data_IF_829186716676
#
_entry.id   IF_829186716676
#
_cell.length_a   1.000
_cell.length_b   1.000
_cell.length_c   1.000
_cell.angle_alpha   90.00
_cell.angle_beta   90.00
_cell.angle_gamma   90.00
#
_symmetry.space_group_name_H-M   'P 1'
#
loop_
_entity.id
_entity.type
_entity.pdbx_description
1 polymer ?
#
# COMPACT_ATOMS: atom_id res chain seq x y z
N UNK A 1 16.55 4.24 -7.01
CA UNK A 1 15.45 3.55 -7.23
C UNK A 1 15.14 3.32 -8.24
N UNK A 2 14.34 2.21 -8.85
CA UNK A 2 13.62 1.67 -9.77
C UNK A 2 12.74 1.17 -9.09
N UNK A 3 10.92 1.51 -9.74
CA UNK A 3 9.68 1.05 -9.69
C UNK A 3 9.59 0.25 -11.07
N UNK A 4 8.60 -1.06 -10.59
CA UNK A 4 8.08 -2.14 -11.77
C UNK A 4 7.38 -2.79 -11.31
N UNK A 5 6.21 -3.36 -11.76
CA UNK A 5 5.19 -4.75 -11.64
C UNK A 5 5.96 -5.67 -12.44
N UNK A 6 5.90 -6.26 -11.30
CA UNK A 6 6.26 -7.49 -12.48
C UNK A 6 5.45 -8.69 -12.47
N UNK A 7 4.28 -8.23 -12.89
CA UNK A 7 3.07 -9.38 -13.55
C UNK A 7 2.03 -8.96 -12.79
N UNK A 8 0.81 -9.70 -13.12
CA UNK A 8 -0.66 -9.75 -12.80
C UNK A 8 -1.16 -11.14 -12.50
N UNK A 9 -2.51 -11.39 -12.06
CA UNK A 9 -2.77 -12.69 -12.30
C UNK A 9 -3.40 -12.97 -13.65
N UNK A 10 -3.88 -13.88 -13.74
CA UNK A 10 -2.81 -15.16 -13.16
C UNK A 10 -1.56 -15.79 -13.59
N UNK A 11 -1.30 -15.26 -13.95
CA UNK A 11 0.51 -15.19 -14.62
C UNK A 11 1.48 -14.43 -13.53
N UNK A 12 0.97 -15.07 -12.35
CA UNK A 12 0.93 -13.78 -11.14
C UNK A 12 2.40 -14.43 -10.81
N UNK A 13 3.41 -13.69 -10.57
CA UNK A 13 5.50 -14.13 -10.24
C UNK A 13 5.33 -14.44 -9.10
N UNK A 14 5.89 -15.33 -8.38
CA UNK A 14 6.33 -16.04 -7.25
C UNK A 14 7.54 -14.88 -7.12
N UNK A 15 7.67 -14.06 -5.54
CA UNK A 15 8.92 -13.60 -5.22
C UNK A 15 9.25 -13.93 -3.97
N UNK A 16 10.51 -14.20 -4.08
CA UNK A 16 11.09 -14.49 -2.66
C UNK A 16 11.86 -14.08 -2.18
N UNK A 17 11.64 -13.94 -0.89
CA UNK A 17 11.89 -12.76 0.59
C UNK A 17 12.41 -13.00 1.56
N UNK A 18 13.49 -12.57 1.53
CA UNK A 18 13.70 -12.92 3.05
C UNK A 18 12.71 -12.80 4.38
N UNK A 19 12.91 -13.86 5.05
CA UNK A 19 11.32 -13.30 6.19
C UNK A 19 12.13 -12.87 7.25
N UNK A 20 13.35 -13.27 7.10
CA UNK A 20 13.99 -12.08 8.43
C UNK A 20 14.40 -10.67 8.46
N UNK A 21 14.51 -10.30 6.56
CA UNK A 21 14.45 -8.70 6.49
C UNK A 21 13.00 -7.78 6.15
N UNK A 22 11.97 -9.16 5.64
CA UNK A 22 10.90 -8.65 4.92
C UNK A 22 9.39 -9.15 5.77
N UNK A 23 8.60 -8.75 6.15
CA UNK A 23 7.19 -8.96 7.03
C UNK A 23 6.97 -9.57 5.89
N UNK A 24 5.58 -10.44 5.80
CA UNK A 24 4.95 -10.85 5.12
C UNK A 24 5.70 -11.77 3.99
N UNK A 25 7.15 -12.13 3.97
CA UNK A 25 7.73 -12.37 2.99
C UNK A 25 6.81 -13.93 2.09
N UNK A 26 6.30 -14.73 3.34
CA UNK A 26 5.95 -16.18 3.02
C UNK A 26 4.36 -15.77 2.03
N UNK A 27 3.64 -14.69 1.93
CA UNK A 27 3.07 -14.31 0.87
C UNK A 27 3.04 -13.99 -0.18
N UNK A 28 4.67 -13.92 -0.89
CA UNK A 28 4.83 -13.45 -1.82
C UNK A 28 5.59 -14.38 -2.73
N UNK A 29 5.10 -15.14 -2.30
CA UNK A 29 5.66 -17.30 -3.13
C UNK A 29 3.67 -17.55 -3.95
N UNK A 30 3.09 -16.35 -3.28
CA UNK A 30 1.48 -17.25 -4.00
C UNK A 30 1.74 -16.69 -5.55
N UNK A 31 1.13 -17.25 -6.04
CA UNK A 31 0.99 -17.11 -7.93
C UNK A 31 -0.14 -16.71 -8.24
N UNK A 32 -1.51 -16.41 -7.00
CA UNK A 32 -2.45 -15.78 -7.62
C UNK A 32 -2.63 -14.46 -7.64
N UNK A 33 -1.56 -13.93 -6.93
CA UNK A 33 -1.15 -11.96 -7.11
C UNK A 33 -0.58 -11.57 -7.85
N UNK A 34 -0.72 -10.48 -8.15
CA UNK A 34 0.27 -9.51 -9.11
C UNK A 34 1.12 -9.36 -8.12
N UNK A 35 2.58 -8.83 -8.59
CA UNK A 35 3.33 -8.01 -7.52
C UNK A 35 3.99 -6.85 -8.40
N UNK A 36 4.14 -5.77 -7.24
CA UNK A 36 5.35 -4.71 -7.93
C UNK A 36 6.13 -4.59 -6.69
N UNK A 37 7.17 -4.19 -7.12
CA UNK A 37 8.65 -4.21 -6.42
C UNK A 37 9.09 -2.62 -6.27
N UNK A 38 10.00 -2.15 -5.67
CA UNK A 38 11.00 -1.18 -5.64
C UNK A 38 12.82 -1.55 -4.89
N UNK A 39 13.26 -1.35 -6.22
CA UNK A 39 14.20 -1.81 -5.99
C UNK A 39 15.54 -0.90 -6.19
N UNK A 40 16.63 -0.93 -5.87
CA UNK A 40 18.05 -0.14 -5.40
C UNK A 40 19.55 -1.21 -5.59
N UNK A 41 20.20 -1.03 -7.04
CA UNK A 41 21.53 -1.88 -7.25
C UNK A 41 20.96 -3.57 -6.86
N UNK A 42 20.05 -3.85 -7.76
CA UNK A 42 19.59 -5.21 -7.72
C UNK A 42 19.29 -5.87 -6.66
N UNK A 43 18.81 -5.09 -5.23
CA UNK A 43 18.21 -5.39 -4.05
C UNK A 43 17.01 -4.99 -4.09
N UNK A 44 15.85 -5.74 -3.89
CA UNK A 44 14.12 -5.50 -3.27
C UNK A 44 14.47 -4.51 -1.92
N UNK A 45 13.76 -3.17 -2.29
CA UNK A 45 13.43 -2.31 -0.68
C UNK A 45 12.38 -2.92 -0.13
N UNK A 46 11.06 -2.97 -1.19
CA UNK A 46 10.28 -2.91 -0.69
C UNK A 46 9.03 -3.68 -1.94
N UNK A 47 7.97 -4.69 -1.51
CA UNK A 47 7.30 -5.10 -2.59
C UNK A 47 5.55 -5.19 -1.73
N UNK A 48 4.82 -5.08 -3.04
CA UNK A 48 3.06 -5.40 -2.55
C UNK A 48 2.58 -6.51 -3.44
N UNK A 49 2.10 -7.19 -2.93
CA UNK A 49 1.18 -7.91 -3.32
C UNK A 49 -0.16 -8.02 -3.91
N UNK A 50 -0.97 -8.25 -4.91
CA UNK A 50 -2.05 -7.12 -5.57
C UNK A 50 -3.09 -8.58 -6.35
N UNK A 51 -4.58 -8.36 -6.02
CA UNK A 51 -5.62 -8.91 -6.81
C UNK A 51 -6.26 -8.17 -7.12
N UNK A 52 -7.67 -9.05 -7.97
CA UNK A 52 -8.56 -8.91 -8.45
C UNK A 52 -9.68 -8.85 -6.96
N UNK A 53 -10.50 -8.24 -6.65
CA UNK A 53 -11.54 -8.48 -5.71
C UNK A 53 -12.53 -9.78 -6.46
N UNK A 54 -12.65 -10.75 -5.57
CA UNK A 54 -13.82 -11.71 -5.99
C UNK A 54 -15.14 -11.46 -6.41
N UNK A 55 -15.52 -10.88 -6.03
CA UNK A 55 -17.29 -9.86 -6.73
C UNK A 55 -16.85 -9.15 -7.36
N UNK A 56 -16.45 -8.42 -7.62
CA UNK A 56 -15.78 -7.55 -8.88
C UNK A 56 -14.53 -7.13 -9.41
N UNK A 57 -14.41 -7.74 -10.41
CA UNK A 57 -12.99 -7.84 -11.38
C UNK A 57 -12.72 -6.85 -11.54
N UNK A 58 -13.25 -5.33 -11.74
CA UNK A 58 -12.52 -3.96 -12.14
C UNK A 58 -12.21 -3.79 -10.94
N UNK A 59 -12.30 -3.80 -9.61
CA UNK A 59 -11.49 -3.40 -8.54
C UNK A 59 -10.39 -4.35 -7.94
N UNK A 60 -9.38 -3.67 -7.97
CA UNK A 60 -8.10 -4.48 -7.02
C UNK A 60 -7.61 -4.41 -5.43
N UNK A 61 -7.50 -5.41 -4.56
CA UNK A 61 -7.09 -5.16 -3.51
C UNK A 61 -5.52 -5.07 -3.68
N UNK A 62 -4.71 -3.98 -3.10
CA UNK A 62 -3.26 -4.14 -2.37
C UNK A 62 -3.74 -4.92 -0.74
N UNK A 63 -2.54 -5.98 -0.89
CA UNK A 63 -3.14 -6.94 0.45
C UNK A 63 -1.82 -7.18 1.46
N UNK A 64 -0.56 -7.42 0.84
CA UNK A 64 0.41 -7.59 1.93
C UNK A 64 1.63 -6.20 0.92
N UNK A 65 1.76 -5.27 1.74
CA UNK A 65 2.66 -4.15 1.62
C UNK A 65 4.16 -4.24 2.49
N UNK A 66 5.35 -4.53 2.30
CA UNK A 66 6.49 -4.90 2.83
C UNK A 66 7.45 -3.62 2.73
N UNK A 67 8.52 -3.45 3.66
CA UNK A 67 9.60 -2.82 2.75
C UNK A 67 10.91 -3.78 3.98
N UNK A 68 11.99 -3.78 3.26
CA UNK A 68 13.40 -4.25 4.23
C UNK A 68 13.81 -3.49 5.28
N UNK A 69 13.73 -4.16 6.36
CA UNK A 69 13.70 -3.92 7.59
C UNK A 69 15.13 -2.67 7.82
N UNK A 70 15.77 -2.65 7.56
CA UNK A 70 17.21 -1.83 6.99
C UNK A 70 16.79 -0.29 6.29
N UNK A 71 15.34 -0.83 6.06
CA UNK A 71 15.02 0.69 5.08
C UNK A 71 13.53 1.76 5.03
N UNK A 72 13.27 0.94 6.77
CA UNK A 72 11.92 1.19 7.16
C UNK A 72 11.62 2.22 7.65
N UNK A 73 11.35 3.45 7.49
CA UNK A 73 10.76 4.72 7.56
C UNK A 73 11.32 5.81 6.65
N UNK A 74 11.57 5.30 5.63
CA UNK A 74 12.66 6.32 4.32
C UNK A 74 11.78 6.91 3.63
N UNK A 75 10.04 6.37 3.83
CA UNK A 75 9.01 6.71 2.50
C UNK A 75 9.03 5.30 1.54
N UNK A 76 9.70 4.88 1.20
CA UNK A 76 9.76 3.60 0.38
C UNK A 76 8.33 2.77 -0.21
N UNK A 77 7.73 2.82 1.37
CA UNK A 77 6.86 1.99 1.06
C UNK A 77 5.47 2.89 0.88
N UNK A 78 5.28 4.19 1.29
CA UNK A 78 4.39 4.88 0.69
C UNK A 78 4.80 5.29 -0.89
N UNK A 79 6.08 5.48 -1.38
CA UNK A 79 6.00 5.94 -2.84
C UNK A 79 5.81 4.23 -3.73
N UNK A 80 5.85 3.34 -3.02
CA UNK A 80 5.66 2.35 -3.69
C UNK A 80 4.42 1.85 -3.77
N UNK A 81 3.51 2.48 -3.03
CA UNK A 81 1.95 2.46 -2.86
C UNK A 81 1.18 3.18 -4.06
N UNK A 82 2.04 4.86 -3.94
CA UNK A 82 1.63 5.98 -4.83
C UNK A 82 1.79 4.97 -6.86
N UNK A 83 2.47 4.07 -6.79
CA UNK A 83 3.35 4.15 -7.46
C UNK A 83 2.30 2.97 -8.43
N UNK A 84 2.25 1.73 -7.47
CA UNK A 84 1.45 0.69 -7.82
C UNK A 84 0.04 1.00 -7.80
N UNK A 85 -0.74 1.86 -7.09
CA UNK A 85 -1.80 2.29 -7.42
C UNK A 85 -2.00 3.16 -8.28
N UNK A 86 -1.45 4.27 -9.04
CA UNK A 86 -1.31 4.96 -10.17
C UNK A 86 -1.10 4.22 -11.82
N UNK A 87 0.03 2.91 -11.68
CA UNK A 87 -0.14 2.22 -12.53
C UNK A 87 -1.24 1.22 -13.01
N UNK A 88 -1.74 0.78 -11.92
CA UNK A 88 -3.16 -0.14 -11.32
C UNK A 88 -3.95 0.38 -11.81
N UNK A 89 -4.89 1.82 -11.65
CA UNK A 89 -5.83 2.40 -12.46
C UNK A 89 -6.09 2.97 -13.55
N UNK A 90 -4.60 2.67 -14.12
CA UNK A 90 -4.31 3.59 -15.49
C UNK A 90 -4.24 1.84 -16.27
N UNK A 91 -3.91 0.74 -16.11
CA UNK A 91 -3.52 -0.21 -16.82
C UNK A 91 -4.85 -1.39 -16.48
N UNK A 92 -5.58 -1.49 -15.37
CA UNK A 92 -6.43 -2.92 -15.17
C UNK A 92 -7.60 -2.58 -13.66
N UNK A 93 -7.81 -1.80 -13.19
CA UNK A 93 -8.64 -1.10 -12.50
C UNK A 93 -9.54 -0.40 -12.41
N UNK A 94 -11.09 -0.21 -12.36
CA UNK A 94 -11.37 0.99 -12.03
C UNK A 94 -11.36 1.58 -10.71
N UNK A 95 -11.19 0.90 -9.93
CA UNK A 95 -11.17 1.21 -8.26
C UNK A 95 -10.04 0.01 -7.39
N UNK A 96 -9.58 0.82 -6.99
CA UNK A 96 -8.16 0.52 -5.91
C UNK A 96 -8.66 0.31 -4.68
N UNK A 97 -8.50 -0.47 -3.67
CA UNK A 97 -8.70 -0.28 -2.03
C UNK A 97 -7.39 -1.33 -1.82
N UNK A 98 -7.19 -0.52 -0.56
CA UNK A 98 -6.28 -1.51 0.73
C UNK A 98 -6.95 -1.27 2.40
N UNK A 99 -7.23 -2.80 2.85
CA UNK A 99 -7.40 -2.31 4.11
C UNK A 99 -5.78 -2.27 5.37
N UNK A 100 -6.12 -1.57 6.03
CA UNK A 100 -4.88 -1.21 6.90
C UNK A 100 -5.72 -1.22 8.36
N UNK A 101 -4.82 -2.33 9.43
CA UNK A 101 -5.10 -2.30 10.96
C UNK A 101 -4.35 -1.40 11.67
N UNK A 102 -2.82 -0.51 11.16
CA UNK A 102 -2.30 0.04 12.25
C UNK A 102 -2.09 1.76 11.53
N UNK A 103 -1.87 2.84 12.29
CA UNK A 103 -1.93 4.13 11.97
C UNK A 103 -1.19 4.52 10.74
N UNK A 104 0.52 3.93 10.93
CA UNK A 104 1.62 4.08 10.43
C UNK A 104 1.38 3.93 8.63
N UNK A 105 0.58 3.20 8.37
CA UNK A 105 0.29 2.48 7.04
C UNK A 105 -1.28 3.16 6.84
N UNK A 106 -2.16 3.40 7.43
CA UNK A 106 -2.84 4.77 7.32
C UNK A 106 -2.55 5.68 6.98
N UNK A 107 -1.46 6.60 7.62
CA UNK A 107 -0.94 7.55 7.02
C UNK A 107 -0.42 7.68 5.71
N UNK A 108 0.43 6.30 5.83
CA UNK A 108 1.39 6.36 4.01
C UNK A 108 0.05 6.02 3.09
N UNK A 109 -0.80 5.72 3.48
CA UNK A 109 -1.58 5.34 2.47
C UNK A 109 -2.38 7.13 2.16
N UNK A 110 -2.16 7.47 2.79
CA UNK A 110 -2.76 9.22 2.56
C UNK A 110 -2.00 9.79 2.08
N UNK A 111 -0.60 9.98 2.36
CA UNK A 111 0.58 10.16 1.75
C UNK A 111 0.51 10.00 0.06
N UNK A 112 0.27 8.52 0.10
CA UNK A 112 0.03 7.87 -1.45
C UNK A 112 -1.36 8.28 -2.01
N UNK A 113 -2.09 9.07 -1.45
CA UNK A 113 -3.55 9.46 -2.38
C UNK A 113 -4.66 8.57 -2.01
N UNK A 114 -4.28 7.36 -1.30
CA UNK A 114 -5.81 6.80 -0.47
C UNK A 114 -6.05 8.06 0.47
N UNK A 115 -7.95 7.64 0.96
CA UNK A 115 -8.60 7.92 1.11
C UNK A 115 -9.65 7.06 2.22
N UNK A 116 -9.72 7.36 3.56
CA UNK A 116 -10.50 6.40 4.10
C UNK A 116 -11.86 6.65 3.43
N UNK A 117 -12.42 5.76 3.34
CA UNK A 117 -13.63 4.99 2.64
C UNK A 117 -15.32 5.28 4.49
N UNK A 118 -14.97 5.65 5.31
CA UNK A 118 -15.85 4.90 6.36
C UNK A 118 -16.34 3.66 6.74
N UNK A 119 -15.30 2.62 6.05
CA UNK A 119 -15.57 1.45 5.89
C UNK A 119 -14.78 0.56 6.81
N UNK A 120 -14.66 -0.46 7.54
CA UNK A 120 -14.44 -1.36 8.67
C UNK A 120 -14.18 -2.80 7.82
N UNK A 121 -12.99 -3.51 7.80
CA UNK A 121 -13.43 -5.23 7.53
C UNK A 121 -13.15 -5.60 9.09
N UNK A 122 -13.73 -7.02 8.66
CA UNK A 122 -13.34 -7.91 10.06
C UNK A 122 -12.33 -7.95 10.37
N UNK A 123 -11.89 -7.89 11.75
CA UNK A 123 -10.21 -7.66 12.24
C UNK A 123 -10.00 -6.24 12.05
N UNK A 124 -10.96 -5.29 12.38
CA UNK A 124 -10.36 -3.57 12.35
C UNK A 124 -9.20 -3.28 11.18
N UNK A 125 -10.01 -3.10 10.05
CA UNK A 125 -8.90 -2.83 9.00
C UNK A 125 -9.47 -2.07 8.50
N UNK A 126 -9.30 -0.79 8.60
CA UNK A 126 -10.14 0.27 7.97
C UNK A 126 -9.94 0.39 6.31
N UNK A 127 -10.78 -0.21 5.63
CA UNK A 127 -10.57 -0.11 3.99
C UNK A 127 -10.33 1.84 3.37
N UNK A 128 -9.51 1.83 2.69
CA UNK A 128 -9.27 2.69 2.21
C UNK A 128 -9.38 2.92 0.25
N UNK A 129 -10.12 3.29 -0.44
CA UNK A 129 -9.98 3.87 -2.07
C UNK A 129 -8.54 4.93 -2.35
N UNK A 130 -7.79 3.96 -3.21
CA UNK A 130 -7.11 4.86 -4.32
C UNK A 130 -8.03 6.41 -4.60
N UNK A 131 -7.90 7.22 -4.82
CA UNK A 131 -8.37 8.77 -5.18
C UNK A 131 -7.53 9.85 -5.41
N UNK A 132 -6.42 10.11 -5.90
CA UNK A 132 -5.64 11.23 -5.58
C UNK A 132 -5.50 12.35 -5.98
N UNK A 133 -7.24 12.73 -6.97
CA UNK A 133 -7.66 13.91 -7.59
C UNK A 133 -8.65 14.31 -6.83
N UNK A 134 -9.51 13.20 -5.95
CA UNK A 134 -10.64 13.63 -5.49
C UNK A 134 -10.62 14.59 -4.39
N UNK A 135 -11.27 14.73 -3.95
CA UNK A 135 -11.47 16.13 -2.68
C UNK A 135 -11.10 15.04 -1.53
N UNK A 136 -10.38 15.92 -0.65
CA UNK A 136 -9.98 15.51 0.48
C UNK A 136 -10.48 16.09 2.05
N UNK A 137 -10.99 15.47 2.57
CA UNK A 137 -11.69 16.00 3.74
C UNK A 137 -10.87 15.81 4.87
N UNK A 138 -10.09 16.29 5.93
CA UNK A 138 -9.80 16.23 6.68
C UNK A 138 -10.50 16.10 7.88
N UNK A 139 -12.01 16.06 8.07
CA UNK A 139 -12.42 15.40 8.81
C UNK A 139 -12.27 13.93 8.64
N UNK A 140 -12.49 13.42 7.45
CA UNK A 140 -12.95 11.94 7.24
C UNK A 140 -11.48 11.15 7.60
N UNK A 141 -9.97 11.97 7.50
CA UNK A 141 -8.83 11.67 7.57
C UNK A 141 -8.41 11.41 9.45
N UNK A 142 -9.12 12.26 9.92
CA UNK A 142 -8.99 12.43 11.43
C UNK A 142 -10.49 11.03 11.86
N UNK A 143 -11.09 10.91 11.26
CA UNK A 143 -12.51 9.84 11.66
C UNK A 143 -11.57 8.63 11.65
N UNK A 144 -10.90 8.29 10.91
CA UNK A 144 -10.37 6.86 10.78
C UNK A 144 -8.76 6.84 11.59
N UNK A 145 -8.60 8.01 12.42
CA UNK A 145 -7.53 8.11 13.14
C UNK A 145 -7.81 7.63 14.53
N UNK A 146 -9.35 8.12 14.56
CA UNK A 146 -9.57 8.21 15.87
C UNK A 146 -10.07 6.78 16.53
N UNK A 147 -10.39 5.96 14.96
CA UNK A 147 -10.41 4.17 15.68
C UNK A 147 -9.20 3.31 16.14
N UNK A 148 -8.02 4.05 15.49
CA UNK A 148 -7.27 3.53 16.45
C UNK A 148 -7.05 4.11 17.67
N UNK A 149 -7.15 5.05 18.03
CA UNK A 149 -7.22 5.20 19.51
C UNK A 149 -7.57 4.52 20.70
N UNK A 150 -8.78 3.63 19.83
CA UNK A 150 -9.33 2.87 20.69
C UNK A 150 -8.61 1.76 20.97
N UNK A 151 -7.28 1.16 19.98
CA UNK A 151 -6.93 -0.07 20.22
C UNK A 151 -5.47 0.13 21.19
N UNK A 152 -5.41 -0.81 21.75
CA UNK A 152 -3.92 -1.19 22.17
C UNK A 152 -2.49 -1.07 21.38
N UNK A 153 -2.25 0.13 20.94
CA UNK A 153 -1.24 0.25 19.95
C UNK A 153 0.05 1.08 20.46
N UNK A 154 1.16 -0.02 19.62
CA UNK A 154 2.71 -0.09 20.06
C UNK A 154 2.96 1.38 20.64
N UNK A 155 4.13 2.09 21.86
CA UNK A 155 4.16 2.93 21.49
C UNK A 155 5.25 3.99 20.16
N UNK A 156 5.60 3.29 20.06
CA UNK A 156 6.15 4.06 18.27
C UNK A 156 5.41 4.17 17.64
N UNK A 157 3.77 3.83 17.77
CA UNK A 157 3.27 4.25 16.63
C UNK A 157 2.11 4.83 17.55
N UNK A 158 1.87 5.41 18.64
CA UNK A 158 1.39 6.20 19.26
C UNK A 158 1.61 7.80 18.61
N UNK A 159 2.91 8.30 18.49
CA UNK A 159 2.87 9.83 17.71
C UNK A 159 2.47 10.19 16.34
N UNK A 160 2.03 9.09 15.69
CA UNK A 160 1.75 8.88 14.50
C UNK A 160 -0.40 9.93 14.75
N UNK A 161 -1.33 9.14 15.96
CA UNK A 161 -2.01 9.80 16.39
C UNK A 161 -2.29 11.23 16.81
N UNK A 162 -0.94 11.54 16.54
CA UNK A 162 -0.73 13.00 17.48
C UNK A 162 -0.91 14.26 16.14
N UNK A 163 -0.65 13.15 14.79
CA UNK A 163 -0.46 14.13 13.66
C UNK A 163 -1.61 14.12 13.03
N UNK A 164 -2.33 15.14 13.36
CA UNK A 164 -3.85 15.00 12.73
C UNK A 164 -3.89 16.02 11.49
N UNK A 165 -2.57 16.64 11.14
CA UNK A 165 -2.64 17.32 9.92
C UNK A 165 -2.82 16.53 8.02
N UNK A 166 -3.88 16.59 7.65
CA UNK A 166 -3.97 16.11 6.34
C UNK A 166 -3.04 16.23 5.65
N UNK A 167 -2.24 14.91 5.60
CA UNK A 167 -0.75 14.99 4.42
C UNK A 167 -0.80 15.66 3.23
N UNK A 168 0.26 16.18 2.80
CA UNK A 168 0.48 16.11 0.92
C UNK A 168 0.62 14.83 0.36
N UNK A 169 -0.32 14.47 -0.54
CA UNK A 169 0.37 13.46 -1.60
C UNK A 169 1.76 13.71 -2.17
N UNK A 170 2.00 12.94 -2.51
CA UNK A 170 3.75 12.30 -3.23
C UNK A 170 3.92 12.08 -4.55
N UNK A 171 4.47 12.70 -5.55
CA UNK A 171 4.20 12.48 -6.84
C UNK A 171 4.58 11.24 -6.97
N UNK A 172 3.96 10.79 -8.33
CA UNK A 172 3.89 9.88 -8.89
C UNK A 172 5.78 9.02 -9.10
N UNK A 173 6.38 7.94 -8.57
CA UNK A 173 7.64 8.19 -8.88
C UNK A 173 7.48 7.07 -10.36
N UNK A 174 8.50 7.38 -11.14
CA UNK A 174 9.11 7.28 -12.88
C UNK A 174 8.70 5.64 -12.11
N UNK A 175 8.14 4.78 -13.80
CA UNK A 175 8.38 3.58 -13.84
C UNK A 175 9.61 2.95 -14.86
N UNK A 176 10.48 2.35 -14.47
CA UNK A 176 11.32 2.15 -15.63
C UNK A 176 10.16 0.92 -16.16
N UNK A 177 9.54 1.33 -17.94
CA UNK A 177 9.55 0.49 -18.80
C UNK A 177 10.75 -0.27 -19.25
N UNK A 178 10.68 -1.66 -19.20
CA UNK A 178 11.84 -2.30 -19.59
C UNK A 178 11.35 -2.60 -21.24
N UNK A 179 11.80 -2.00 -21.72
CA UNK A 179 11.76 -1.92 -23.38
C UNK A 179 11.95 -3.60 -23.53
N UNK A 180 11.07 -4.48 -23.70
CA UNK A 180 11.34 -5.48 -24.67
C UNK A 180 10.98 -5.47 -26.13
#
# INVERSE_FOLDING_TARGET
MEYTILGYPPDGPTLKLDYREFAYAGKFVMSNTGKSVVTEDDKILGAIAFNADYNTATTGHLRYVTVRDSHKGQGIGTQLLRFTAAVLETDRFETILIAVNNPLAYRACYKAGFQFTGEETGIAELVLRYDPCGDRDKRTYQDGLAVFESRDIPPDQQSVLDRTDLPSIGDVPASETSET
#
